data_IF_360449557350
#
_entry.id   IF_360449557350
#
_cell.length_a   1.000
_cell.length_b   1.000
_cell.length_c   1.000
_cell.angle_alpha   90.00
_cell.angle_beta   90.00
_cell.angle_gamma   90.00
#
_symmetry.space_group_name_H-M   'P 1'
#
loop_
_entity.id
_entity.type
_entity.pdbx_description
1 polymer ?
#
# COMPACT_ATOMS: atom_id res chain seq x y z
N UNK A 1 7.90 -2.70 -7.15
CA UNK A 1 7.34 -1.59 -6.88
C UNK A 1 7.60 -1.09 -5.90
N UNK A 2 8.21 -1.98 -4.77
CA UNK A 2 9.05 -1.00 -2.96
C UNK A 2 9.62 -0.95 -3.94
N UNK A 3 10.84 -1.38 -4.19
CA UNK A 3 12.28 -1.13 -5.08
C UNK A 3 12.17 0.14 -5.51
N UNK A 4 11.24 0.46 -6.53
CA UNK A 4 11.09 1.63 -6.98
C UNK A 4 10.53 3.29 -5.99
N UNK A 5 9.78 2.78 -4.71
CA UNK A 5 9.50 3.66 -3.83
C UNK A 5 10.82 3.90 -3.23
N UNK A 6 11.61 3.16 -2.71
CA UNK A 6 13.17 2.91 -2.25
C UNK A 6 13.76 3.77 -3.46
N UNK A 7 14.13 3.55 -3.88
CA UNK A 7 14.81 4.58 -5.02
C UNK A 7 14.12 5.64 -5.45
N UNK A 8 13.06 5.85 -5.45
CA UNK A 8 12.55 7.20 -5.34
C UNK A 8 12.45 8.29 -3.89
N UNK A 9 12.94 7.56 -2.78
CA UNK A 9 13.33 8.29 -1.64
C UNK A 9 13.24 9.59 -1.52
N UNK A 10 14.36 9.78 -2.00
CA UNK A 10 14.72 11.23 -2.20
C UNK A 10 14.04 12.70 -2.86
N UNK A 11 13.29 12.41 -4.15
CA UNK A 11 12.05 12.46 -4.59
C UNK A 11 11.34 12.79 -3.89
N UNK A 12 10.66 12.08 -2.93
CA UNK A 12 9.24 12.16 -1.88
C UNK A 12 9.92 12.98 -1.08
N UNK A 13 11.02 12.80 -0.60
CA UNK A 13 11.48 14.08 0.76
C UNK A 13 11.34 15.05 0.06
N UNK A 14 11.51 15.56 -1.12
CA UNK A 14 11.86 16.44 -1.95
C UNK A 14 10.70 16.99 -1.98
N UNK A 15 9.32 16.55 -1.89
CA UNK A 15 7.77 16.46 -1.96
C UNK A 15 7.19 16.68 -0.52
N UNK A 16 7.86 16.76 0.40
CA UNK A 16 7.71 16.95 1.90
C UNK A 16 6.98 15.62 2.77
N UNK A 17 7.43 14.49 1.62
CA UNK A 17 7.23 13.26 2.93
C UNK A 17 8.15 13.09 3.61
N UNK A 18 7.40 12.62 4.79
CA UNK A 18 8.07 12.50 5.71
C UNK A 18 8.59 11.00 5.79
N UNK A 19 7.57 9.95 5.91
CA UNK A 19 7.74 8.98 6.23
C UNK A 19 6.53 8.29 5.24
N UNK A 20 6.81 7.00 4.76
CA UNK A 20 6.16 6.24 3.70
C UNK A 20 5.73 4.76 4.86
N UNK A 21 4.65 4.69 5.11
CA UNK A 21 3.84 3.57 5.71
C UNK A 21 3.51 2.38 4.70
N UNK A 22 4.20 0.87 4.57
CA UNK A 22 3.59 0.04 3.74
C UNK A 22 2.84 -0.79 4.76
N UNK A 23 1.34 -1.14 4.78
CA UNK A 23 0.87 -2.39 5.83
C UNK A 23 0.59 -3.14 4.43
N UNK A 24 0.28 -4.56 5.24
CA UNK A 24 -0.82 -5.65 4.55
C UNK A 24 -1.04 -6.22 5.81
N UNK A 25 -2.18 -6.59 5.64
CA UNK A 25 -3.15 -7.98 6.36
C UNK A 25 -2.73 -9.41 6.73
N UNK A 26 -1.01 -9.00 7.17
CA UNK A 26 0.04 -9.82 7.35
C UNK A 26 -0.16 -10.09 8.60
N UNK A 27 0.59 -10.98 9.50
CA UNK A 27 1.35 -11.41 10.65
C UNK A 27 2.83 -9.92 10.65
N UNK A 28 3.20 -9.92 11.85
CA UNK A 28 4.62 -9.06 11.99
C UNK A 28 5.36 -10.09 11.55
N UNK A 29 5.53 -11.38 11.69
CA UNK A 29 6.95 -12.06 11.38
C UNK A 29 6.65 -11.87 9.63
N UNK A 30 5.71 -12.28 8.57
CA UNK A 30 5.44 -12.46 7.68
C UNK A 30 6.12 -10.69 7.04
N UNK A 31 5.69 -9.75 7.69
CA UNK A 31 6.17 -8.37 7.03
C UNK A 31 7.46 -8.09 7.41
N UNK A 32 7.93 -8.45 8.96
CA UNK A 32 9.37 -8.59 8.81
C UNK A 32 10.37 -9.36 7.55
N UNK A 33 9.75 -10.77 7.23
CA UNK A 33 10.84 -11.29 6.33
C UNK A 33 10.38 -10.66 5.26
N UNK A 34 9.64 -10.13 4.49
CA UNK A 34 9.35 -9.38 3.57
C UNK A 34 10.17 -7.59 4.13
N UNK A 35 10.35 -7.36 4.40
CA UNK A 35 11.23 -6.18 5.01
C UNK A 35 12.60 -6.53 4.53
N UNK A 36 13.15 -7.60 4.81
CA UNK A 36 13.95 -8.09 4.86
C UNK A 36 14.70 -8.32 3.66
N UNK A 37 13.51 -8.90 3.03
CA UNK A 37 13.54 -9.52 1.20
C UNK A 37 13.72 -8.13 0.45
N UNK A 38 13.28 -7.03 0.97
CA UNK A 38 13.04 -5.79 0.50
C UNK A 38 14.22 -4.82 1.07
N UNK A 39 15.20 -5.49 1.87
CA UNK A 39 16.11 -4.01 2.58
C UNK A 39 16.19 -3.35 3.12
N UNK A 40 14.68 -3.55 3.56
CA UNK A 40 14.17 -1.99 4.66
C UNK A 40 14.39 -2.66 5.91
N UNK A 41 15.06 -1.84 6.52
CA UNK A 41 15.60 -1.69 7.77
C UNK A 41 15.23 -0.87 8.99
N UNK A 42 13.98 -0.05 8.88
CA UNK A 42 13.26 0.73 9.29
C UNK A 42 13.81 2.23 9.56
N UNK A 43 15.00 2.13 9.25
CA UNK A 43 15.97 3.39 9.44
C UNK A 43 15.65 4.66 8.37
N UNK A 44 15.38 4.15 7.28
CA UNK A 44 14.85 4.99 6.23
C UNK A 44 13.44 5.56 6.39
N UNK A 45 13.09 5.88 4.84
CA UNK A 45 11.69 6.50 4.93
C UNK A 45 10.81 5.52 4.51
N UNK A 46 11.14 4.47 4.37
CA UNK A 46 9.87 3.36 4.25
C UNK A 46 10.29 2.48 5.76
N UNK A 47 8.51 2.15 6.07
CA UNK A 47 8.74 1.58 6.92
C UNK A 47 7.58 0.39 6.94
N UNK A 48 6.94 -0.94 8.04
CA UNK A 48 6.40 -1.71 7.28
C UNK A 48 5.68 -1.91 8.84
N UNK A 49 4.69 -2.39 8.39
CA UNK A 49 3.15 -2.31 9.37
C UNK A 49 2.59 -3.76 9.11
N UNK A 50 2.09 -4.39 10.49
CA UNK A 50 1.32 -5.65 10.38
C UNK A 50 -0.26 -5.43 11.05
N UNK A 51 -1.24 -5.52 9.96
CA UNK A 51 -2.33 -4.74 10.62
C UNK A 51 -2.91 -6.43 10.61
N UNK A 52 -3.04 -7.66 11.06
CA UNK A 52 -3.03 -9.09 11.30
C UNK A 52 -4.14 -9.40 11.22
N UNK A 53 -5.41 -8.43 12.26
CA UNK A 53 -6.52 -8.41 12.42
C UNK A 53 -7.07 -7.23 11.69
N UNK A 54 -6.98 -6.54 10.40
CA UNK A 54 -8.26 -6.15 9.44
C UNK A 54 -8.14 -4.09 10.41
N UNK A 55 -7.96 -4.21 11.13
CA UNK A 55 -7.97 -3.17 12.31
C UNK A 55 -8.10 -2.26 11.29
N UNK A 56 -6.93 -1.32 11.06
CA UNK A 56 -6.32 -0.53 10.18
C UNK A 56 -7.29 -0.54 9.16
N UNK A 57 -7.52 -1.41 8.31
CA UNK A 57 -8.09 -2.46 7.07
C UNK A 57 -9.73 -1.71 7.04
N UNK A 58 -10.41 -1.83 7.97
CA UNK A 58 -11.65 -1.48 8.21
C UNK A 58 -11.77 -0.05 8.86
N UNK A 59 -11.31 0.21 9.73
CA UNK A 59 -11.10 1.40 10.17
C UNK A 59 -11.08 2.92 8.62
N UNK A 60 -10.26 2.10 7.67
CA UNK A 60 -9.81 3.35 6.52
C UNK A 60 -11.11 2.46 5.37
N UNK A 61 -12.05 1.99 5.34
CA UNK A 61 -12.82 1.30 4.50
C UNK A 61 -12.51 0.83 3.36
N UNK A 62 -10.93 0.22 3.55
CA UNK A 62 -10.15 -0.35 2.89
C UNK A 62 -10.35 -2.43 2.74
N UNK A 63 -11.62 -2.53 3.24
CA UNK A 63 -11.33 -3.80 2.70
C UNK A 63 -12.12 -4.58 1.77
N UNK A 64 -11.44 -5.53 1.54
CA UNK A 64 -12.11 -6.60 0.15
C UNK A 64 -13.50 -7.20 0.55
N UNK A 65 -14.31 -6.67 -0.28
CA UNK A 65 -15.91 -7.33 -0.21
C UNK A 65 -16.00 -8.47 -0.91
N UNK A 66 -15.56 -8.28 -2.21
CA UNK A 66 -15.52 -9.27 -3.46
C UNK A 66 -15.42 -10.60 -3.34
N UNK A 67 -16.71 -11.72 -3.61
CA UNK A 67 -16.65 -12.98 -3.66
C UNK A 67 -15.52 -13.56 -4.31
N UNK A 68 -15.18 -13.31 -5.30
CA UNK A 68 -14.01 -14.01 -5.92
C UNK A 68 -12.59 -13.75 -4.83
N UNK A 69 -11.98 -12.06 -4.86
CA UNK A 69 -10.80 -12.21 -4.05
C UNK A 69 -10.95 -12.60 -2.65
N UNK A 70 -12.58 -12.68 -1.73
CA UNK A 70 -12.07 -12.80 -0.45
C UNK A 70 -12.29 -14.81 -0.74
N UNK A 71 -13.00 -15.53 -1.53
CA UNK A 71 -12.59 -16.48 -1.51
C UNK A 71 -11.38 -17.85 -1.64
N UNK A 72 -10.24 -16.86 -2.72
CA UNK A 72 -9.23 -17.19 -2.91
C UNK A 72 -8.22 -16.49 -1.52
N UNK A 73 -8.65 -15.55 -1.11
CA UNK A 73 -7.37 -14.79 -0.27
C UNK A 73 -7.96 -15.17 1.14
N UNK A 74 -8.93 -14.89 1.55
CA UNK A 74 -9.74 -15.42 2.99
C UNK A 74 -10.52 -13.89 3.43
N UNK A 75 -11.16 -13.75 4.24
CA UNK A 75 -11.88 -12.45 4.67
C UNK A 75 -10.85 -11.26 5.15
N UNK A 76 -11.34 -9.83 5.22
CA UNK A 76 -10.40 -8.74 6.02
C UNK A 76 -9.42 -8.47 5.09
N UNK A 77 -8.92 -8.89 3.93
CA UNK A 77 -8.42 -8.15 3.12
C UNK A 77 -8.08 -7.11 2.81
N UNK A 78 -6.80 -6.19 2.42
CA UNK A 78 -7.36 -5.20 2.01
C UNK A 78 -6.97 -5.09 0.54
N UNK A 79 -7.74 -3.82 0.31
CA UNK A 79 -7.66 -3.33 -1.26
C UNK A 79 -6.24 -2.55 -1.55
N UNK A 80 -5.90 -2.78 -2.65
CA UNK A 80 -4.40 -2.27 -3.10
C UNK A 80 -4.86 -0.24 -2.91
N UNK A 81 -4.22 -0.08 -2.18
CA UNK A 81 -4.49 2.01 -2.16
C UNK A 81 -2.98 2.26 -1.91
N UNK A 82 -3.12 3.99 -1.95
CA UNK A 82 -2.10 4.79 -1.58
C UNK A 82 -3.00 5.88 -0.78
N UNK A 83 -2.76 6.74 0.51
CA UNK A 83 -3.12 7.73 0.91
C UNK A 83 -2.15 8.64 1.10
N UNK A 84 -2.54 9.81 1.18
CA UNK A 84 -1.96 10.66 1.59
C UNK A 84 -2.24 11.72 2.95
N UNK A 85 -1.74 11.56 4.18
CA UNK A 85 -1.94 11.86 5.14
C UNK A 85 -0.85 13.04 5.82
N UNK A 86 -1.62 14.24 5.90
CA UNK A 86 -0.77 15.57 7.25
C UNK A 86 -1.61 15.53 8.46
N UNK A 87 -0.65 15.35 9.31
CA UNK A 87 -1.39 16.17 10.59
C UNK A 87 -2.36 15.41 11.12
N UNK A 88 -2.93 14.15 11.18
CA UNK A 88 -3.38 12.76 10.96
C UNK A 88 -4.41 13.19 10.70
N UNK A 89 -4.47 14.23 9.06
CA UNK A 89 -5.93 14.20 8.41
C UNK A 89 -5.44 13.60 6.82
N UNK A 90 -6.45 12.55 6.09
CA UNK A 90 -5.94 12.20 4.99
C UNK A 90 -6.41 13.24 3.70
N UNK A 91 -5.44 13.84 3.61
CA UNK A 91 -5.79 14.48 1.85
C UNK A 91 -6.71 14.22 0.69
N UNK A 92 -5.71 12.78 0.58
CA UNK A 92 -6.36 11.98 -0.60
C UNK A 92 -6.25 10.80 -0.66
N UNK A 93 -6.76 10.30 -1.40
CA UNK A 93 -6.55 8.26 -1.25
C UNK A 93 -7.13 8.27 -2.89
N UNK A 94 -5.83 7.40 -3.29
CA UNK A 94 -5.79 6.52 -4.58
C UNK A 94 -6.56 5.12 -4.63
N UNK A 95 -6.98 4.36 -4.94
CA UNK A 95 -7.22 2.71 -4.86
C UNK A 95 -7.17 2.35 -6.27
N UNK A 96 -6.48 1.51 -6.23
CA UNK A 96 -6.34 0.42 -7.47
C UNK A 96 -7.44 -0.26 -7.53
N UNK A 97 -8.35 -0.30 -8.51
CA UNK A 97 -9.73 -1.15 -8.77
C UNK A 97 -10.08 -0.83 -9.93
N UNK A 98 -10.86 -1.42 -10.51
CA UNK A 98 -11.59 -1.82 -11.75
C UNK A 98 -13.00 -2.07 -11.40
N UNK A 99 -13.77 -2.48 -12.56
CA UNK A 99 -15.43 -2.89 -11.99
C UNK A 99 -15.12 -4.45 -12.49
N UNK A 100 -13.83 -4.64 -13.79
CA UNK A 100 -12.86 -6.27 -13.65
C UNK A 100 -12.08 -6.32 -12.97
N UNK A 101 -11.49 -6.12 -12.30
CA UNK A 101 -10.24 -6.13 -11.34
C UNK A 101 -10.61 -5.30 -9.92
N UNK A 102 -11.51 -5.63 -9.29
CA UNK A 102 -11.63 -5.22 -7.79
C UNK A 102 -10.52 -4.94 -6.58
N UNK A 103 -9.78 -6.23 -6.85
CA UNK A 103 -8.58 -6.23 -6.02
C UNK A 103 -7.65 -5.47 -6.59
N UNK A 104 -7.52 -5.21 -7.73
CA UNK A 104 -6.52 -4.32 -8.41
C UNK A 104 -5.21 -4.95 -8.71
N UNK A 105 -5.20 -6.09 -8.61
CA UNK A 105 -4.28 -7.22 -8.91
C UNK A 105 -3.76 -8.11 -10.08
N UNK A 106 -5.08 -8.11 -11.20
CA UNK A 106 -4.85 -8.73 -11.93
C UNK A 106 -4.10 -8.80 -12.93
N UNK A 107 -3.18 -7.98 -12.62
CA UNK A 107 -1.96 -7.37 -13.32
C UNK A 107 -0.94 -6.40 -12.83
N UNK A 108 -0.22 -7.15 -12.43
CA UNK A 108 1.04 -6.38 -11.58
C UNK A 108 1.54 -5.03 -12.37
N UNK A 109 1.81 -4.86 -13.39
CA UNK A 109 2.16 -3.58 -14.35
C UNK A 109 1.38 -3.11 -14.90
N UNK A 110 -0.46 -3.50 -14.77
CA UNK A 110 -1.10 -3.41 -15.96
C UNK A 110 -1.77 -1.11 -15.03
N UNK A 111 -2.71 -0.83 -16.42
CA UNK A 111 -3.05 0.42 -16.03
C UNK A 111 -3.50 0.81 -14.45
N UNK A 112 -4.27 0.02 -13.86
CA UNK A 112 -4.91 -0.29 -12.70
C UNK A 112 -4.04 -0.42 -11.75
N UNK A 113 -3.01 -1.09 -11.52
CA UNK A 113 -1.95 -1.34 -10.55
C UNK A 113 -0.91 0.27 -10.52
N UNK A 114 -0.98 0.86 -11.69
CA UNK A 114 -0.10 1.99 -12.04
C UNK A 114 -0.76 3.22 -11.52
N UNK A 115 -2.33 3.10 -10.70
CA UNK A 115 -2.87 3.59 -10.39
C UNK A 115 -2.24 4.27 -8.97
N UNK A 116 -1.37 3.60 -8.16
CA UNK A 116 -0.77 3.30 -6.99
C UNK A 116 0.77 3.23 -7.04
N UNK A 117 1.70 2.98 -8.52
CA UNK A 117 2.84 2.95 -7.96
C UNK A 117 3.53 4.16 -7.72
N UNK A 118 4.85 4.39 -7.36
CA UNK A 118 5.20 5.26 -7.03
C UNK A 118 5.93 6.73 -7.55
N UNK A 119 5.38 6.55 -9.13
CA UNK A 119 5.51 7.51 -10.56
C UNK A 119 4.62 8.56 -10.22
N UNK A 120 3.11 7.31 -10.69
CA UNK A 120 1.57 8.33 -10.38
C UNK A 120 1.67 8.95 -8.65
N UNK A 121 2.02 8.12 -8.06
CA UNK A 121 1.69 9.21 -6.51
C UNK A 121 2.74 10.18 -6.71
N UNK A 122 4.20 10.43 -7.32
CA UNK A 122 4.64 11.31 -7.62
C UNK A 122 3.86 12.43 -7.90
N UNK A 123 3.26 12.42 -8.93
CA UNK A 123 2.43 13.21 -9.76
C UNK A 123 1.19 14.18 -8.55
N UNK A 124 0.72 13.77 -8.26
CA UNK A 124 -0.17 14.07 -6.81
C UNK A 124 0.41 14.82 -5.80
N UNK A 125 1.44 14.55 -5.53
CA UNK A 125 1.90 15.42 -4.40
C UNK A 125 2.84 16.69 -5.27
#
# INVERSE_FOLDING_TARGET
MLSAQVAKSAELKAKGIERVFVYCVNDAAVMRAWAKDQNIDGTGLVTFWADHLSVLTKALGMEITHNGPCGDLGPGRCKRFVACVTDNVVDWVQVSEAPDDPAGDNDAEGPVTAETLVEKVLTLL
#
